data_IF_463007532979
#
_entry.id   IF_463007532979
#
_cell.length_a   1.000
_cell.length_b   1.000
_cell.length_c   1.000
_cell.angle_alpha   90.00
_cell.angle_beta   90.00
_cell.angle_gamma   90.00
#
_symmetry.space_group_name_H-M   'P 1'
#
loop_
_entity.id
_entity.type
_entity.pdbx_description
1 polymer ?
#
# COMPACT_ATOMS: atom_id res chain seq x y z
N UNK A 1 -37.30 -61.35 31.18
CA UNK A 1 -37.08 -60.45 30.01
C UNK A 1 -36.13 -61.19 28.84
N UNK A 2 -36.41 -61.76 27.29
CA UNK A 2 -37.77 -62.03 26.69
C UNK A 2 -36.42 -60.42 26.06
N UNK A 3 -35.99 -60.74 24.59
CA UNK A 3 -35.83 -61.97 23.94
C UNK A 3 -34.72 -61.90 22.40
N UNK A 4 -35.27 -62.99 21.41
CA UNK A 4 -34.44 -62.76 19.89
C UNK A 4 -33.22 -62.50 19.71
N UNK A 5 -32.30 -63.39 19.54
CA UNK A 5 -31.61 -63.84 18.32
C UNK A 5 -31.73 -63.27 16.71
N UNK A 6 -30.91 -63.34 16.02
CA UNK A 6 -30.48 -64.23 14.67
C UNK A 6 -29.47 -64.15 14.64
N UNK A 7 -28.23 -65.24 14.11
CA UNK A 7 -26.87 -65.15 13.92
C UNK A 7 -26.97 -64.71 12.38
N UNK A 8 -25.57 -64.33 12.01
CA UNK A 8 -25.37 -64.15 10.13
C UNK A 8 -23.48 -64.22 10.15
N UNK A 9 -22.83 -65.38 9.77
CA UNK A 9 -21.73 -64.95 9.52
C UNK A 9 -22.01 -65.20 7.60
N UNK A 10 -20.79 -63.83 7.61
CA UNK A 10 -20.16 -64.69 5.79
C UNK A 10 -18.63 -63.91 5.91
N UNK A 11 -17.50 -64.53 6.16
CA UNK A 11 -16.46 -64.59 5.60
C UNK A 11 -16.63 -64.16 3.84
N UNK A 12 -15.71 -63.27 3.57
CA UNK A 12 -14.71 -63.47 2.04
C UNK A 12 -13.50 -62.70 2.02
N UNK A 13 -12.77 -63.64 1.84
CA UNK A 13 -10.95 -63.42 1.70
C UNK A 13 -11.11 -62.54 0.06
N UNK A 14 -10.27 -61.62 0.06
CA UNK A 14 -9.21 -60.93 -0.95
C UNK A 14 -8.00 -59.96 -0.80
N UNK A 15 -7.37 -61.12 -0.36
CA UNK A 15 -5.61 -60.32 -0.65
C UNK A 15 -5.52 -59.85 -2.12
N UNK A 16 -4.99 -58.43 -2.51
CA UNK A 16 -3.92 -58.25 -3.21
C UNK A 16 -3.21 -56.80 -2.91
N UNK A 17 -2.40 -56.57 -2.32
CA UNK A 17 -1.50 -55.81 -2.20
C UNK A 17 -1.31 -55.26 -3.74
N UNK A 18 -1.76 -53.88 -4.24
CA UNK A 18 -0.40 -53.32 -5.16
C UNK A 18 -0.54 -51.46 -4.62
N UNK A 19 0.84 -51.49 -4.25
CA UNK A 19 2.03 -49.67 -4.11
C UNK A 19 1.37 -49.14 -5.60
N UNK A 20 0.97 -47.42 -5.06
CA UNK A 20 1.12 -46.84 -5.74
C UNK A 20 1.22 -45.72 -5.05
N UNK A 21 2.36 -45.70 -4.28
CA UNK A 21 3.52 -44.64 -4.00
C UNK A 21 3.46 -43.41 -4.94
N UNK A 22 2.49 -42.10 -4.11
CA UNK A 22 2.48 -40.73 -5.40
C UNK A 22 3.02 -40.01 -3.77
N UNK A 23 4.14 -39.73 -3.73
CA UNK A 23 4.65 -38.72 -3.01
C UNK A 23 4.62 -37.64 -3.13
N UNK A 24 3.10 -36.62 -3.09
CA UNK A 24 3.28 -35.16 -3.13
C UNK A 24 4.34 -34.60 -2.34
N UNK A 25 5.15 -33.67 -2.55
CA UNK A 25 5.94 -32.68 -1.98
C UNK A 25 5.01 -31.60 -0.93
N UNK A 26 4.64 -31.68 -0.36
CA UNK A 26 4.15 -31.51 0.89
C UNK A 26 4.46 -30.13 1.07
N UNK A 27 4.73 -28.94 -0.14
CA UNK A 27 4.97 -27.94 0.78
C UNK A 27 5.26 -27.18 2.06
N UNK A 28 5.73 -27.97 3.07
CA UNK A 28 6.01 -27.08 4.49
C UNK A 28 5.88 -25.76 4.38
N UNK A 29 4.84 -24.99 4.30
CA UNK A 29 4.58 -23.46 4.56
C UNK A 29 5.65 -23.41 5.94
N UNK A 30 7.10 -22.87 6.21
CA UNK A 30 7.23 -23.23 7.32
C UNK A 30 6.58 -21.55 7.68
N UNK A 31 5.68 -21.70 9.10
CA UNK A 31 4.82 -20.45 9.84
C UNK A 31 5.59 -19.74 9.86
N UNK A 32 5.80 -18.45 9.50
CA UNK A 32 6.55 -17.28 10.03
C UNK A 32 6.20 -17.44 11.38
N UNK A 33 7.71 -17.34 12.24
CA UNK A 33 7.12 -17.09 13.81
C UNK A 33 6.34 -15.95 14.08
N UNK A 34 5.30 -16.17 15.17
CA UNK A 34 4.75 -15.53 15.27
C UNK A 34 5.06 -13.86 16.45
N UNK A 35 5.73 -13.07 15.34
CA UNK A 35 5.79 -11.78 15.97
C UNK A 35 4.39 -11.49 15.44
N UNK A 36 3.27 -10.57 17.03
CA UNK A 36 2.15 -10.55 16.67
C UNK A 36 2.38 -8.80 15.46
N UNK A 37 1.58 -9.55 14.53
CA UNK A 37 1.49 -8.56 12.59
C UNK A 37 1.17 -6.99 13.68
N UNK A 38 1.91 -6.43 13.62
CA UNK A 38 0.94 -5.04 14.59
C UNK A 38 0.30 -4.76 13.01
N UNK A 39 -1.23 -4.89 13.12
CA UNK A 39 -1.86 -4.45 12.58
C UNK A 39 -1.75 -3.29 11.82
N UNK A 40 -1.13 -3.14 10.56
CA UNK A 40 -0.84 -1.57 10.00
C UNK A 40 -2.39 -1.31 9.68
N UNK A 41 -2.51 -0.19 10.31
CA UNK A 41 -3.87 0.35 10.71
C UNK A 41 -4.10 1.42 9.37
N UNK A 42 -3.67 1.81 8.08
CA UNK A 42 -3.88 2.10 6.96
C UNK A 42 -5.05 1.12 6.60
N UNK A 43 -4.49 -0.32 6.24
CA UNK A 43 -5.30 -1.23 5.81
C UNK A 43 -6.90 -1.41 6.13
N UNK A 44 -7.56 -0.42 7.17
CA UNK A 44 -8.96 0.19 7.24
C UNK A 44 -9.16 1.28 6.59
N UNK A 45 -8.29 1.70 5.82
CA UNK A 45 -8.72 2.46 4.74
C UNK A 45 -9.32 1.82 3.27
N UNK A 46 -9.48 2.65 2.30
CA UNK A 46 -9.67 1.67 0.92
C UNK A 46 -9.58 3.09 -0.15
N UNK A 47 -9.50 1.90 -1.12
CA UNK A 47 -9.01 2.75 -2.45
C UNK A 47 -10.32 4.12 -2.89
N UNK A 48 -10.02 4.59 -3.31
CA UNK A 48 -11.07 5.60 -4.37
C UNK A 48 -10.46 6.09 -5.55
N UNK A 49 -11.67 6.26 -6.31
CA UNK A 49 -11.57 6.96 -7.58
C UNK A 49 -11.51 8.17 -7.26
N UNK A 50 -10.26 9.17 -7.56
CA UNK A 50 -10.28 10.59 -7.46
C UNK A 50 -10.19 11.19 -9.14
N UNK A 51 -10.57 12.47 -9.18
CA UNK A 51 -11.13 13.05 -10.17
C UNK A 51 -10.35 13.87 -10.14
N UNK A 52 -9.13 14.31 -9.46
CA UNK A 52 -8.39 15.94 -9.27
C UNK A 52 -7.66 16.54 -10.40
N UNK A 53 -8.00 18.07 -11.07
CA UNK A 53 -7.39 18.47 -11.68
C UNK A 53 -6.46 18.60 -11.69
N UNK A 54 -5.46 17.61 -12.35
CA UNK A 54 -3.84 17.19 -12.63
C UNK A 54 -3.49 17.40 -13.85
N UNK A 55 -2.46 17.52 -14.02
CA UNK A 55 -1.23 17.43 -15.74
C UNK A 55 -1.47 15.87 -15.85
N UNK A 56 -1.59 15.43 -17.30
CA UNK A 56 -1.44 13.87 -17.48
C UNK A 56 -0.39 13.64 -17.30
N UNK A 57 1.26 14.20 -16.78
CA UNK A 57 2.46 13.82 -16.55
C UNK A 57 1.88 13.81 -14.97
N UNK A 58 1.64 14.93 -14.41
CA UNK A 58 1.44 14.04 -12.90
C UNK A 58 0.54 12.63 -12.58
N UNK A 59 -0.38 12.88 -13.23
CA UNK A 59 -1.03 11.69 -13.14
C UNK A 59 -0.72 9.94 -13.24
N UNK A 60 0.53 10.09 -14.28
CA UNK A 60 1.14 9.39 -14.74
C UNK A 60 2.51 8.89 -13.59
N UNK A 61 2.96 10.30 -13.59
CA UNK A 61 4.07 10.24 -12.34
C UNK A 61 3.56 9.36 -10.94
N UNK A 62 2.09 9.86 -10.41
CA UNK A 62 1.55 9.26 -9.30
C UNK A 62 1.25 7.78 -9.74
N UNK A 63 0.43 7.13 -10.46
CA UNK A 63 0.56 5.68 -10.95
C UNK A 63 1.70 5.05 -11.29
N UNK A 64 2.79 5.52 -11.64
CA UNK A 64 4.11 5.01 -11.49
C UNK A 64 4.45 4.74 -10.16
N UNK A 65 4.65 5.74 -8.95
CA UNK A 65 5.09 5.84 -7.91
C UNK A 65 3.81 4.58 -7.17
N UNK A 66 3.05 4.91 -6.88
CA UNK A 66 2.14 4.24 -6.86
C UNK A 66 1.65 3.00 -6.46
N UNK A 67 1.75 2.57 -8.02
CA UNK A 67 1.10 1.41 -8.97
C UNK A 67 -0.45 1.17 -8.70
N UNK A 68 -0.83 2.00 -8.39
CA UNK A 68 -2.48 1.85 -8.31
C UNK A 68 -3.12 2.19 -10.35
N UNK A 69 -4.16 2.19 -10.05
CA UNK A 69 -4.30 2.72 -11.67
C UNK A 69 -4.93 3.85 -11.96
N UNK A 70 -4.80 4.28 -13.14
CA UNK A 70 -5.02 6.02 -13.24
C UNK A 70 -5.22 5.66 -14.92
N UNK A 71 -6.26 6.87 -15.65
CA UNK A 71 -6.74 7.34 -16.41
C UNK A 71 -6.28 8.91 -16.96
N UNK A 72 -5.23 8.74 -18.25
CA UNK A 72 -5.21 9.84 -18.59
C UNK A 72 -6.29 10.27 -19.49
N UNK A 73 -6.94 9.93 -20.16
CA UNK A 73 -8.41 10.16 -21.01
C UNK A 73 -9.39 10.24 -20.22
N UNK A 74 -9.45 9.94 -19.18
CA UNK A 74 -10.77 9.70 -18.46
C UNK A 74 -10.74 10.54 -17.19
N UNK A 75 -9.57 11.11 -17.10
CA UNK A 75 -8.83 11.95 -15.79
C UNK A 75 -9.12 11.89 -14.57
N UNK A 76 -9.06 10.03 -13.85
CA UNK A 76 -9.03 9.55 -12.86
C UNK A 76 -7.83 9.08 -12.38
N UNK A 77 -7.47 8.90 -11.14
CA UNK A 77 -6.30 8.41 -10.44
C UNK A 77 -7.16 7.61 -9.19
N UNK A 78 -6.47 5.93 -9.07
CA UNK A 78 -6.94 5.96 -7.66
C UNK A 78 -6.23 6.30 -6.90
N UNK A 79 -6.55 6.59 -5.38
CA UNK A 79 -5.93 7.14 -3.80
C UNK A 79 -6.55 5.91 -3.17
N UNK A 80 -5.93 5.98 -2.28
CA UNK A 80 -5.93 5.52 -0.80
C UNK A 80 -6.71 6.59 0.41
N UNK A 81 -7.68 6.30 0.61
CA UNK A 81 -8.54 7.82 1.79
C UNK A 81 -8.75 6.07 3.30
N UNK A 82 -7.81 7.13 3.82
CA UNK A 82 -7.43 6.46 5.44
C UNK A 82 -7.42 7.77 6.52
N UNK A 83 -8.34 8.09 6.99
CA UNK A 83 -8.27 9.51 7.61
C UNK A 83 -7.88 10.87 6.97
N UNK A 84 -6.90 10.67 5.98
CA UNK A 84 -6.54 11.64 5.11
C UNK A 84 -6.65 10.51 3.66
N UNK A 85 -6.78 11.55 2.53
CA UNK A 85 -6.16 11.35 1.26
C UNK A 85 -4.80 11.24 1.24
N UNK A 86 -4.39 9.70 0.64
CA UNK A 86 -2.76 9.66 0.05
C UNK A 86 -3.08 8.73 -1.11
N UNK A 87 -1.80 9.20 -1.91
CA UNK A 87 -1.97 9.15 -3.61
C UNK A 87 -1.77 7.58 -3.70
N UNK A 88 -0.99 7.28 -3.08
CA UNK A 88 -1.31 5.29 -2.68
C UNK A 88 -0.74 4.75 -1.44
N UNK A 89 -1.07 3.49 -1.05
CA UNK A 89 -0.63 2.66 -0.19
C UNK A 89 0.00 1.10 -0.17
N UNK A 90 0.94 1.05 0.51
CA UNK A 90 1.45 -0.29 0.60
C UNK A 90 1.76 -0.85 1.59
N UNK A 91 0.76 -2.31 1.77
CA UNK A 91 0.32 -3.13 3.24
C UNK A 91 1.82 -3.72 3.62
N UNK A 92 2.28 -4.14 2.52
CA UNK A 92 3.58 -4.79 2.88
C UNK A 92 4.81 -4.06 3.58
N UNK A 93 4.59 -2.93 4.00
CA UNK A 93 5.75 -2.06 4.77
C UNK A 93 5.12 -0.68 5.52
N UNK A 94 3.61 -1.28 5.53
CA UNK A 94 2.65 0.16 6.31
C UNK A 94 2.91 1.21 5.95
N UNK A 95 3.15 1.29 4.49
CA UNK A 95 3.62 2.77 3.86
C UNK A 95 2.63 3.60 3.24
N UNK A 96 2.18 4.71 3.89
CA UNK A 96 1.23 5.87 2.69
C UNK A 96 2.27 6.35 1.81
N UNK A 97 1.50 7.03 0.75
CA UNK A 97 2.58 7.70 -0.22
C UNK A 97 1.89 8.58 -0.57
N UNK A 98 2.64 9.39 -1.05
CA UNK A 98 2.66 11.00 -1.90
C UNK A 98 3.46 11.06 -2.87
N UNK A 99 3.05 11.51 -4.15
CA UNK A 99 3.34 11.63 -5.54
C UNK A 99 3.38 12.95 -5.62
N UNK A 100 4.18 13.32 -6.09
CA UNK A 100 4.44 15.36 -6.44
C UNK A 100 4.92 15.40 -7.87
N UNK A 101 4.51 15.61 -9.03
CA UNK A 101 4.76 15.33 -10.24
C UNK A 101 4.55 16.90 -10.65
N UNK A 102 5.83 17.37 -11.23
CA UNK A 102 5.92 19.13 -12.11
C UNK A 102 5.60 19.99 -11.45
N UNK A 103 6.29 20.10 -10.43
CA UNK A 103 5.89 21.17 -9.44
C UNK A 103 6.74 22.39 -9.37
N UNK A 104 8.16 22.16 -9.98
CA UNK A 104 8.93 23.36 -10.85
C UNK A 104 8.55 24.41 -11.30
N UNK A 105 6.95 24.05 -12.07
CA UNK A 105 6.71 25.41 -12.39
C UNK A 105 6.19 26.37 -11.81
N UNK A 106 5.59 26.21 -10.73
CA UNK A 106 5.70 27.28 -9.38
C UNK A 106 6.71 27.83 -8.27
N UNK A 107 8.04 27.45 -9.30
CA UNK A 107 9.21 28.02 -8.85
C UNK A 107 9.76 29.06 -9.53
N UNK A 108 10.36 30.54 -9.38
CA UNK A 108 10.83 31.27 -10.17
C UNK A 108 12.48 31.03 -10.15
N UNK A 109 13.25 31.30 -11.38
CA UNK A 109 14.42 31.11 -11.27
C UNK A 109 15.40 30.83 -10.26
N UNK A 110 14.92 31.70 -9.02
CA UNK A 110 16.07 31.67 -7.62
C UNK A 110 15.49 30.29 -6.50
N UNK A 111 14.34 29.35 -7.30
CA UNK A 111 13.91 28.80 -6.16
C UNK A 111 12.43 29.46 -5.49
N UNK A 112 12.58 30.41 -5.44
CA UNK A 112 11.21 31.29 -4.53
C UNK A 112 9.94 31.20 -5.06
N UNK A 113 9.07 30.60 -4.33
CA UNK A 113 7.70 30.27 -4.53
C UNK A 113 6.92 31.33 -5.21
N UNK A 114 6.07 31.55 -6.47
CA UNK A 114 5.21 32.95 -6.65
C UNK A 114 3.85 32.70 -6.26
N UNK A 115 3.62 31.35 -6.21
CA UNK A 115 2.03 31.27 -5.39
C UNK A 115 2.04 30.46 -4.00
N UNK A 116 0.82 30.53 -3.51
CA UNK A 116 0.76 29.67 -2.31
C UNK A 116 1.22 28.07 -2.19
N UNK A 117 0.98 27.47 -3.13
CA UNK A 117 0.86 25.91 -3.90
C UNK A 117 2.42 25.30 -2.48
N UNK A 118 3.33 25.51 -1.84
CA UNK A 118 4.36 24.99 -1.35
C UNK A 118 3.93 25.48 -0.18
N UNK A 119 3.53 26.47 0.37
CA UNK A 119 2.36 26.52 1.96
C UNK A 119 1.93 25.75 2.11
N UNK A 120 0.60 25.48 1.18
CA UNK A 120 -0.50 24.37 0.63
C UNK A 120 0.16 22.86 0.92
N UNK A 121 1.46 22.74 0.45
CA UNK A 121 2.46 21.42 0.22
C UNK A 121 2.24 20.93 1.61
N UNK A 122 2.97 22.15 2.28
CA UNK A 122 3.38 21.97 3.84
C UNK A 122 2.74 21.14 4.88
N UNK A 123 1.58 22.20 4.49
CA UNK A 123 0.20 22.11 5.37
C UNK A 123 -0.16 20.57 5.60
N UNK A 124 -0.87 20.35 3.65
CA UNK A 124 -1.12 18.91 3.53
C UNK A 124 -0.01 17.79 4.40
N UNK A 125 1.52 18.11 4.52
CA UNK A 125 2.39 17.25 4.58
C UNK A 125 2.32 17.05 6.31
N UNK A 126 2.04 18.10 7.26
CA UNK A 126 1.89 17.78 8.61
C UNK A 126 0.28 17.64 8.94
N UNK A 127 -0.46 17.61 8.24
CA UNK A 127 -2.15 17.06 8.44
C UNK A 127 -1.72 15.33 8.26
N UNK A 128 -0.92 14.91 7.25
CA UNK A 128 -0.65 13.61 6.94
C UNK A 128 0.53 13.25 7.87
N UNK A 129 1.59 13.94 8.14
CA UNK A 129 2.18 13.25 9.46
C UNK A 129 1.68 13.17 10.64
N UNK A 130 1.18 14.06 11.28
CA UNK A 130 0.27 13.83 12.42
C UNK A 130 -0.33 13.13 12.55
N UNK A 131 -1.68 12.59 11.35
CA UNK A 131 -2.10 10.95 11.41
C UNK A 131 -1.89 9.87 11.23
N UNK A 132 -0.36 9.92 10.72
CA UNK A 132 0.43 8.89 10.72
C UNK A 132 1.44 8.53 12.15
N UNK A 133 1.47 9.88 12.64
CA UNK A 133 2.75 9.74 14.08
C UNK A 133 1.31 9.42 15.21
N UNK A 134 0.43 9.34 15.16
CA UNK A 134 -0.73 8.85 15.93
C UNK A 134 -1.10 7.70 15.96
N UNK A 135 -0.73 6.67 14.70
CA UNK A 135 -0.84 5.67 14.18
C UNK A 135 0.18 4.27 13.67
N UNK A 136 1.27 4.08 15.25
CA UNK A 136 2.70 3.40 14.54
C UNK A 136 1.28 1.89 14.04
N UNK A 137 2.02 0.88 12.99
CA UNK A 137 3.48 1.35 12.82
C UNK A 137 3.20 1.50 11.29
N UNK A 138 1.98 2.82 10.69
CA UNK A 138 2.33 3.45 9.68
C UNK A 138 3.65 4.46 9.49
N UNK A 139 3.56 4.52 8.14
CA UNK A 139 5.03 5.17 7.85
C UNK A 139 4.46 6.38 6.68
N UNK A 140 4.84 7.19 6.29
CA UNK A 140 5.14 8.20 5.04
C UNK A 140 6.24 8.40 4.28
N UNK A 141 6.12 8.39 3.05
CA UNK A 141 6.87 8.84 2.41
C UNK A 141 6.32 9.47 0.83
N UNK A 142 7.35 10.24 0.80
CA UNK A 142 6.93 11.76 -0.15
C UNK A 142 8.11 11.50 -1.76
N UNK A 143 7.44 11.24 -2.47
CA UNK A 143 8.13 11.44 -3.86
C UNK A 143 7.84 12.43 -5.03
N UNK A 144 9.36 12.75 -5.04
CA UNK A 144 9.36 13.89 -6.11
C UNK A 144 9.86 13.01 -7.37
N UNK A 145 9.26 14.32 -8.33
CA UNK A 145 9.60 13.78 -10.28
C UNK A 145 10.94 15.16 -10.37
N UNK A 146 10.75 15.68 -9.62
CA UNK A 146 12.24 16.74 -9.54
C UNK A 146 12.77 17.23 -8.95
N UNK A 147 13.91 17.01 -8.95
CA UNK A 147 14.94 17.28 -8.19
C UNK A 147 15.25 18.70 -7.32
N UNK A 148 14.52 19.80 -7.92
CA UNK A 148 14.46 21.09 -7.64
C UNK A 148 13.01 21.18 -6.60
N UNK A 149 12.19 20.89 -6.82
CA UNK A 149 11.08 20.83 -5.77
C UNK A 149 10.90 19.51 -4.44
N UNK A 150 11.86 18.72 -5.24
CA UNK A 150 12.13 17.98 -3.78
C UNK A 150 13.27 18.99 -2.98
N UNK A 151 14.44 19.44 -3.32
CA UNK A 151 15.34 20.35 -2.47
C UNK A 151 14.62 21.38 -1.67
N UNK A 152 13.60 21.80 -2.34
CA UNK A 152 12.65 22.48 -1.77
C UNK A 152 12.11 22.27 -0.37
N UNK A 153 11.52 20.85 -0.99
CA UNK A 153 10.65 20.41 0.43
C UNK A 153 11.43 19.83 1.13
N UNK A 154 12.43 18.66 1.03
CA UNK A 154 13.05 18.01 2.03
C UNK A 154 13.39 18.55 3.03
N UNK A 155 13.78 19.99 3.57
CA UNK A 155 13.68 20.42 5.05
C UNK A 155 12.84 20.41 5.67
N UNK A 156 11.27 20.86 5.27
CA UNK A 156 10.15 20.88 5.77
C UNK A 156 9.70 19.33 6.22
N UNK A 157 9.78 18.51 5.32
CA UNK A 157 9.79 16.96 5.32
C UNK A 157 10.08 16.54 6.69
N UNK A 158 11.81 16.46 6.68
CA UNK A 158 12.59 15.96 7.43
C UNK A 158 12.17 16.38 9.03
N UNK A 159 11.44 17.48 8.85
CA UNK A 159 11.26 18.22 10.16
C UNK A 159 9.86 17.71 10.99
N UNK A 160 9.22 17.21 9.94
CA UNK A 160 8.11 15.99 10.25
C UNK A 160 8.42 15.21 10.55
N UNK A 161 9.20 14.39 10.19
CA UNK A 161 10.03 13.21 10.45
C UNK A 161 9.13 12.39 9.15
N UNK A 162 8.99 13.07 8.08
CA UNK A 162 7.93 12.60 6.79
C UNK A 162 9.61 12.27 5.69
N UNK A 163 9.58 10.80 5.57
CA UNK A 163 10.66 10.28 4.67
C UNK A 163 10.14 11.11 3.59
N UNK A 164 11.32 11.40 2.37
CA UNK A 164 11.16 11.66 1.07
C UNK A 164 12.52 11.16 0.32
N UNK A 165 12.08 11.48 -0.55
CA UNK A 165 13.33 10.77 -2.18
C UNK A 165 12.54 11.51 -3.15
N UNK A 166 13.71 12.23 -4.45
CA UNK A 166 13.60 12.76 -5.72
C UNK A 166 13.72 11.23 -6.31
N UNK A 167 12.60 11.11 -7.04
CA UNK A 167 12.57 9.59 -8.27
C UNK A 167 11.91 10.26 -9.35
N UNK A 168 13.05 10.78 -10.56
CA UNK A 168 12.27 11.35 -11.87
C UNK A 168 11.16 10.73 -12.67
#
# INVERSE_FOLDING_TARGET
MGGAAVAGTASLSGDTSKDASKAEPAVRAIPRTGESCKKCPPEAGSMQRRNWSMSDNSREYQGRITGFPYSVEEAWSMEWAWQRDFDGFRPESCLLIEAKGKYDQFLKKDDVPYTKTFDDMEEQAGAQAAVVDDHPPARLKWYFQTERTWNYMRTPLARLRVESEWVP
#
